data_IF_881564201173
#
_entry.id   IF_881564201173
#
_cell.length_a   1.000
_cell.length_b   1.000
_cell.length_c   1.000
_cell.angle_alpha   90.00
_cell.angle_beta   90.00
_cell.angle_gamma   90.00
#
_symmetry.space_group_name_H-M   'P 1'
#
loop_
_entity.id
_entity.type
_entity.pdbx_description
1 polymer ?
#
# COMPACT_ATOMS: atom_id res chain seq x y z
N UNK A 1 27.80 9.27 -0.09
CA UNK A 1 27.25 10.48 0.63
C UNK A 1 27.02 9.88 2.30
N UNK A 2 27.69 10.54 3.06
CA UNK A 2 27.29 10.14 4.55
C UNK A 2 27.49 10.94 5.66
N UNK A 3 26.79 11.40 6.41
CA UNK A 3 26.80 12.49 7.24
C UNK A 3 27.97 11.98 8.27
N UNK A 4 28.40 12.85 8.84
CA UNK A 4 29.74 12.19 9.72
C UNK A 4 29.45 13.09 10.89
N UNK A 5 28.95 12.46 11.99
CA UNK A 5 28.59 12.93 13.44
C UNK A 5 29.49 13.52 14.49
N UNK A 6 30.51 13.37 13.84
CA UNK A 6 31.67 14.01 14.77
C UNK A 6 32.05 15.22 14.50
N UNK A 7 32.39 15.54 13.33
CA UNK A 7 32.37 16.93 12.21
C UNK A 7 31.08 17.68 12.01
N UNK A 8 30.18 16.94 12.16
CA UNK A 8 28.65 17.59 11.66
C UNK A 8 28.24 17.46 10.60
N UNK A 9 29.57 17.20 9.73
CA UNK A 9 29.79 17.46 7.99
C UNK A 9 28.84 16.19 7.16
N UNK A 10 28.72 16.55 5.90
CA UNK A 10 28.35 15.84 4.68
C UNK A 10 29.75 15.70 4.26
N UNK A 11 30.18 13.92 3.84
CA UNK A 11 31.38 13.87 3.39
C UNK A 11 30.95 12.59 2.21
N UNK A 12 31.64 12.38 1.21
CA UNK A 12 31.67 11.97 0.17
C UNK A 12 32.88 10.76 0.40
N UNK A 13 32.32 9.68 0.50
CA UNK A 13 33.63 8.31 0.14
C UNK A 13 34.40 7.97 -1.19
N UNK A 14 35.55 7.86 -1.04
CA UNK A 14 35.81 7.29 -2.42
C UNK A 14 36.84 6.43 -2.23
N UNK A 15 37.24 5.58 -3.44
CA UNK A 15 37.94 4.73 -3.20
C UNK A 15 39.57 4.99 -2.44
N UNK A 16 40.13 6.89 -2.93
CA UNK A 16 41.24 6.89 -2.00
C UNK A 16 40.96 7.73 -0.59
N UNK A 17 39.60 7.68 -0.58
CA UNK A 17 39.55 8.30 0.77
C UNK A 17 38.55 7.53 1.62
N UNK A 18 38.44 6.40 2.43
CA UNK A 18 37.55 5.71 3.02
C UNK A 18 36.65 6.34 3.90
N UNK A 19 37.65 7.00 4.67
CA UNK A 19 37.33 7.53 5.66
C UNK A 19 36.24 8.97 5.83
N UNK A 20 36.07 9.06 4.13
CA UNK A 20 35.69 10.53 3.34
C UNK A 20 36.10 12.05 3.27
N UNK A 21 35.97 12.41 2.18
CA UNK A 21 36.30 14.15 2.16
C UNK A 21 35.25 14.88 2.54
N UNK A 22 35.27 16.01 2.98
CA UNK A 22 34.42 16.97 2.85
C UNK A 22 34.07 17.57 1.42
N UNK A 23 32.78 17.58 1.58
CA UNK A 23 32.35 18.14 -0.04
C UNK A 23 32.68 19.54 -0.15
N UNK A 24 33.48 19.45 -1.83
CA UNK A 24 33.91 21.01 -2.05
C UNK A 24 33.13 22.05 -1.75
N UNK A 25 33.25 23.22 -1.39
CA UNK A 25 32.68 24.56 -1.57
C UNK A 25 32.04 25.22 -2.76
N UNK A 26 31.47 25.03 -2.62
CA UNK A 26 29.83 25.83 -4.01
C UNK A 26 29.43 24.85 -5.17
N UNK A 27 30.03 23.62 -4.40
CA UNK A 27 30.02 22.56 -5.80
C UNK A 27 28.30 21.77 -5.68
N UNK A 28 28.05 22.02 -4.32
CA UNK A 28 26.84 21.17 -3.50
C UNK A 28 25.39 21.95 -2.76
N UNK A 29 24.37 21.87 -3.37
CA UNK A 29 23.27 22.49 -2.65
C UNK A 29 22.95 21.45 -1.65
N UNK A 30 23.21 21.43 -0.50
CA UNK A 30 22.86 20.96 0.95
C UNK A 30 21.59 21.42 1.58
N UNK A 31 20.69 20.62 1.41
CA UNK A 31 18.93 21.19 1.73
C UNK A 31 19.09 20.15 3.20
N UNK A 32 18.96 20.61 4.26
CA UNK A 32 18.33 20.26 5.20
C UNK A 32 16.96 20.55 6.32
N UNK A 33 16.17 19.69 5.98
CA UNK A 33 14.81 19.92 6.57
C UNK A 33 14.87 19.42 8.07
N UNK A 34 14.48 20.20 8.79
CA UNK A 34 14.51 20.43 10.10
C UNK A 34 13.31 20.42 10.77
N UNK A 35 12.01 18.99 10.63
CA UNK A 35 11.04 18.97 11.21
C UNK A 35 11.34 19.08 12.64
N UNK A 36 12.35 18.88 13.08
CA UNK A 36 12.22 18.45 14.89
C UNK A 36 13.53 18.84 15.72
N UNK A 37 13.64 19.27 16.58
CA UNK A 37 15.06 19.29 17.47
C UNK A 37 15.79 17.99 17.36
N UNK A 38 16.54 18.18 17.92
CA UNK A 38 17.62 17.04 17.69
C UNK A 38 18.27 16.15 16.57
N UNK A 39 18.98 15.39 16.82
CA UNK A 39 20.41 15.39 15.40
C UNK A 39 19.72 15.12 14.28
N UNK A 40 20.23 15.71 12.88
CA UNK A 40 20.11 15.80 11.90
C UNK A 40 19.36 14.65 11.13
N UNK A 41 19.86 13.74 11.60
CA UNK A 41 19.67 12.02 10.72
C UNK A 41 18.63 11.44 10.93
N UNK A 42 17.78 12.07 12.19
CA UNK A 42 16.28 11.73 12.89
C UNK A 42 15.48 12.73 11.95
N UNK A 43 15.39 13.83 11.66
CA UNK A 43 14.99 14.73 11.63
C UNK A 43 14.49 14.54 9.52
N UNK A 44 14.71 13.35 9.13
CA UNK A 44 14.74 13.50 7.60
C UNK A 44 13.01 12.83 7.65
N UNK A 45 12.14 13.40 6.38
CA UNK A 45 10.84 13.55 5.84
C UNK A 45 10.58 11.86 5.82
N UNK A 46 11.44 10.82 4.79
CA UNK A 46 11.20 9.52 5.21
C UNK A 46 10.79 9.04 6.01
N UNK A 47 11.03 9.39 7.21
CA UNK A 47 10.93 8.34 8.93
C UNK A 47 9.47 9.01 9.02
N UNK A 48 8.69 9.90 8.76
CA UNK A 48 7.98 10.32 9.11
C UNK A 48 6.40 8.99 7.93
N UNK A 49 7.18 8.91 6.60
CA UNK A 49 6.24 8.71 5.89
C UNK A 49 6.40 7.03 5.59
N UNK A 50 7.36 6.39 6.03
CA UNK A 50 7.66 4.90 6.01
C UNK A 50 6.19 4.24 6.34
N UNK A 51 5.63 4.34 7.95
CA UNK A 51 5.37 3.79 8.02
C UNK A 51 3.71 3.50 7.22
N UNK A 52 3.53 4.20 6.69
CA UNK A 52 2.23 4.91 5.90
C UNK A 52 2.44 4.15 4.65
N UNK A 53 3.43 3.68 4.04
CA UNK A 53 3.86 3.95 2.93
C UNK A 53 3.99 2.42 3.19
N UNK A 54 4.45 1.69 4.40
CA UNK A 54 4.53 0.37 4.63
C UNK A 54 3.01 -0.15 4.74
N UNK A 55 2.10 0.25 5.26
CA UNK A 55 1.10 0.17 5.49
C UNK A 55 0.09 -0.18 4.40
N UNK A 56 0.24 0.89 3.08
CA UNK A 56 -0.38 0.70 2.11
C UNK A 56 0.00 -0.19 1.15
N UNK A 57 1.43 -0.68 1.23
CA UNK A 57 1.54 -2.04 0.38
C UNK A 57 1.03 -2.91 0.68
N UNK A 58 1.32 -3.26 2.36
CA UNK A 58 0.31 -4.38 3.17
C UNK A 58 -0.80 -4.80 2.76
N UNK A 59 -2.20 -3.17 2.84
CA UNK A 59 -3.29 -3.39 2.70
C UNK A 59 -2.90 -3.67 1.14
N UNK A 60 -2.80 -2.81 -0.13
CA UNK A 60 -2.71 -3.18 -1.43
C UNK A 60 -3.15 -5.15 -1.69
N UNK A 61 -1.81 -5.66 -0.77
CA UNK A 61 -1.10 -7.26 -1.16
C UNK A 61 -2.69 -8.09 -0.51
N UNK A 62 -3.19 -7.53 0.13
CA UNK A 62 -3.83 -8.28 0.82
C UNK A 62 -5.26 -8.18 0.18
N UNK A 63 -5.94 -7.05 -0.06
CA UNK A 63 -6.31 -6.21 -1.14
C UNK A 63 -6.68 -7.62 -2.43
N UNK A 64 -5.49 -7.48 -2.74
CA UNK A 64 -5.63 -8.14 -4.26
C UNK A 64 -5.96 -9.62 -3.98
N UNK A 65 -5.05 -10.31 -2.61
CA UNK A 65 -5.58 -11.86 -2.13
C UNK A 65 -7.15 -11.26 -1.78
N UNK A 66 -7.99 -10.48 -1.08
CA UNK A 66 -8.88 -10.86 -0.95
C UNK A 66 -9.59 -10.84 -2.30
N UNK A 67 -9.06 -9.94 -3.57
CA UNK A 67 -10.07 -10.06 -4.92
C UNK A 67 -10.02 -11.06 -5.39
N UNK A 68 -8.71 -12.19 -5.12
CA UNK A 68 -8.55 -13.59 -5.45
C UNK A 68 -9.34 -13.92 -5.20
N UNK A 69 -10.19 -14.19 -3.76
CA UNK A 69 -10.54 -15.33 -2.86
C UNK A 69 -12.25 -15.17 -3.27
N UNK A 70 -12.21 -13.72 -2.89
CA UNK A 70 -13.87 -12.97 -3.13
C UNK A 70 -14.52 -12.58 -4.60
N UNK A 71 -13.73 -12.34 -5.04
CA UNK A 71 -13.80 -11.74 -6.45
C UNK A 71 -14.43 -13.19 -7.75
N UNK A 72 -13.81 -13.85 -7.62
CA UNK A 72 -13.99 -15.46 -8.40
C UNK A 72 -14.98 -16.62 -7.46
N UNK A 73 -16.34 -16.59 -7.96
CA UNK A 73 -17.26 -17.55 -7.66
C UNK A 73 -17.33 -19.38 -6.95
N UNK A 74 -17.21 -19.77 -6.53
CA UNK A 74 -16.96 -20.76 -5.77
C UNK A 74 -18.03 -21.83 -6.47
N UNK A 75 -17.27 -22.59 -7.16
CA UNK A 75 -18.38 -23.34 -7.82
C UNK A 75 -18.59 -24.97 -7.31
N UNK A 76 -19.66 -25.22 -6.98
CA UNK A 76 -19.89 -26.20 -6.34
C UNK A 76 -21.10 -26.97 -7.12
N UNK A 77 -20.17 -27.98 -7.47
CA UNK A 77 -20.52 -29.67 -7.77
C UNK A 77 -21.73 -30.35 -7.29
N UNK A 78 -22.67 -30.39 -7.45
CA UNK A 78 -23.76 -31.72 -6.38
C UNK A 78 -23.73 -33.09 -7.10
N UNK A 79 -23.19 -34.11 -6.92
CA UNK A 79 -23.48 -35.64 -6.78
C UNK A 79 -24.94 -36.51 -6.33
N UNK A 80 -25.51 -37.56 -7.09
CA UNK A 80 -26.05 -37.87 -6.27
C UNK A 80 -25.56 -39.59 -5.75
N UNK A 81 -26.13 -39.18 -4.54
CA UNK A 81 -25.76 -40.58 -3.52
C UNK A 81 -25.76 -41.69 -4.29
N UNK A 82 -24.88 -42.27 -4.20
CA UNK A 82 -24.23 -43.36 -5.01
C UNK A 82 -23.65 -43.48 -6.44
N UNK A 83 -23.38 -42.27 -6.98
CA UNK A 83 -22.77 -41.91 -8.24
C UNK A 83 -21.14 -42.49 -8.11
N UNK A 84 -21.05 -43.41 -9.02
CA UNK A 84 -19.59 -44.34 -8.50
C UNK A 84 -18.28 -42.90 -8.86
N UNK A 85 -17.41 -43.69 -8.72
CA UNK A 85 -16.15 -42.31 -9.15
C UNK A 85 -15.60 -42.08 -10.25
N UNK A 86 -15.52 -42.23 -10.95
CA UNK A 86 -15.53 -42.00 -12.63
C UNK A 86 -16.54 -41.14 -12.64
N UNK A 87 -17.77 -41.13 -12.30
CA UNK A 87 -19.17 -39.92 -12.43
C UNK A 87 -18.21 -38.79 -11.73
N UNK A 88 -17.94 -38.71 -10.20
CA UNK A 88 -17.47 -37.93 -9.74
C UNK A 88 -15.74 -37.19 -9.90
N UNK A 89 -15.19 -38.14 -10.85
CA UNK A 89 -14.22 -37.80 -11.68
C UNK A 89 -14.19 -36.59 -12.58
N UNK A 90 -15.32 -37.21 -13.51
CA UNK A 90 -15.60 -36.25 -14.84
C UNK A 90 -16.55 -35.19 -14.25
N UNK A 91 -17.17 -34.78 -13.06
CA UNK A 91 -17.91 -34.06 -12.62
C UNK A 91 -16.51 -32.89 -12.16
N UNK A 92 -15.59 -33.42 -11.35
CA UNK A 92 -14.56 -32.61 -10.87
C UNK A 92 -13.81 -31.64 -12.28
N UNK A 93 -13.50 -32.67 -13.25
CA UNK A 93 -13.14 -32.26 -14.38
C UNK A 93 -13.71 -31.12 -15.17
N UNK A 94 -15.16 -31.40 -15.66
CA UNK A 94 -15.97 -30.40 -16.22
C UNK A 94 -16.40 -28.98 -15.19
N UNK A 95 -16.09 -29.24 -13.88
CA UNK A 95 -16.12 -27.88 -13.00
C UNK A 95 -14.77 -27.35 -13.05
N UNK A 96 -13.88 -27.47 -13.49
CA UNK A 96 -12.23 -27.36 -13.27
C UNK A 96 -12.10 -27.00 -15.10
N UNK A 97 -12.86 -27.23 -16.13
CA UNK A 97 -12.68 -26.80 -17.26
C UNK A 97 -13.60 -25.59 -17.77
N UNK A 98 -14.43 -25.28 -16.79
CA UNK A 98 -15.39 -23.80 -16.48
C UNK A 98 -14.88 -22.74 -16.34
N UNK A 99 -13.46 -23.23 -15.51
CA UNK A 99 -12.40 -22.23 -14.56
C UNK A 99 -11.65 -22.55 -14.01
N UNK A 100 -10.64 -21.73 -13.74
CA UNK A 100 -9.25 -22.32 -12.85
C UNK A 100 -9.53 -22.30 -11.56
N UNK A 101 -10.72 -22.22 -11.01
CA UNK A 101 -10.15 -21.47 -9.52
C UNK A 101 -11.08 -22.19 -8.72
N UNK A 102 -10.89 -22.74 -7.31
CA UNK A 102 -12.09 -22.60 -6.46
C UNK A 102 -13.46 -23.50 -6.91
N UNK A 103 -13.55 -24.77 -7.32
CA UNK A 103 -13.95 -25.60 -7.52
C UNK A 103 -14.15 -26.89 -6.84
N UNK A 104 -15.40 -27.52 -6.27
CA UNK A 104 -15.50 -28.80 -5.25
C UNK A 104 -16.67 -29.65 -5.89
N UNK A 105 -16.72 -30.63 -4.99
CA UNK A 105 -17.92 -31.46 -5.59
C UNK A 105 -18.42 -31.84 -3.88
N UNK A 106 -19.62 -31.58 -3.99
CA UNK A 106 -20.23 -32.54 -2.74
C UNK A 106 -21.40 -33.39 -3.17
N UNK A 107 -21.63 -34.48 -2.34
CA UNK A 107 -22.85 -34.72 -2.32
C UNK A 107 -23.99 -34.00 -2.25
N UNK A 108 -25.32 -34.80 -3.12
CA UNK A 108 -26.44 -33.84 -3.08
C UNK A 108 -26.95 -33.97 -1.42
N UNK A 109 -27.89 -33.15 -1.11
CA UNK A 109 -28.25 -33.46 0.74
C UNK A 109 -27.27 -32.20 1.68
N UNK A 110 -26.00 -32.33 1.23
CA UNK A 110 -25.00 -31.72 1.74
C UNK A 110 -24.80 -30.45 1.19
N UNK A 111 -24.54 -29.28 2.23
CA UNK A 111 -24.10 -27.85 1.78
C UNK A 111 -22.79 -27.39 2.61
N UNK A 112 -22.39 -26.48 1.87
CA UNK A 112 -21.26 -26.15 2.04
C UNK A 112 -21.35 -24.44 2.58
N UNK A 113 -21.60 -23.89 3.80
CA UNK A 113 -22.13 -22.44 3.98
C UNK A 113 -20.38 -21.84 4.43
N UNK A 114 -20.31 -20.53 3.93
CA UNK A 114 -19.45 -19.95 4.28
C UNK A 114 -19.92 -19.02 5.19
N UNK A 115 -19.98 -19.00 6.41
CA UNK A 115 -19.88 -17.46 7.38
C UNK A 115 -19.06 -16.74 6.70
N UNK A 116 -19.80 -15.70 6.13
CA UNK A 116 -19.69 -14.46 5.94
C UNK A 116 -20.18 -13.56 6.61
N UNK A 117 -19.23 -12.71 7.82
CA UNK A 117 -19.64 -11.65 8.74
C UNK A 117 -20.24 -10.67 7.40
N UNK A 118 -21.44 -10.53 8.15
CA UNK A 118 -22.09 -9.51 7.10
C UNK A 118 -21.91 -8.45 7.42
N UNK A 119 -21.04 -8.05 6.94
CA UNK A 119 -20.19 -6.56 6.88
C UNK A 119 -19.84 -5.80 5.60
N UNK A 120 -20.79 -5.07 5.19
CA UNK A 120 -20.32 -3.99 4.29
C UNK A 120 -19.28 -3.61 3.63
N UNK A 121 -19.32 -4.37 2.30
CA UNK A 121 -17.80 -4.02 1.65
C UNK A 121 -16.60 -3.87 2.11
N UNK A 122 -16.34 -5.25 2.63
CA UNK A 122 -14.61 -4.71 2.95
C UNK A 122 -14.07 -4.53 1.76
N UNK A 123 -14.28 -4.15 0.31
CA UNK A 123 -13.10 -3.96 -0.27
C UNK A 123 -13.64 -2.61 0.04
N UNK A 124 -14.17 -1.44 0.53
CA UNK A 124 -14.41 -0.20 1.24
C UNK A 124 -12.96 0.48 2.28
N UNK A 125 -13.08 -0.71 3.12
CA UNK A 125 -11.79 -0.73 3.75
C UNK A 125 -10.58 -0.63 3.23
N UNK A 126 -10.11 -1.37 2.52
CA UNK A 126 -8.87 -1.39 1.90
C UNK A 126 -9.15 -0.05 1.00
N UNK A 127 -9.55 0.32 0.21
CA UNK A 127 -10.04 1.83 -0.17
C UNK A 127 -9.45 2.66 0.34
N UNK A 128 -9.88 2.77 1.89
CA UNK A 128 -10.08 3.79 2.97
C UNK A 128 -8.69 3.79 3.50
N UNK A 129 -8.56 2.63 3.20
CA UNK A 129 -6.89 2.36 4.83
C UNK A 129 -5.84 3.14 3.59
N UNK A 130 -5.93 2.63 2.23
CA UNK A 130 -5.22 2.90 0.98
C UNK A 130 -5.09 4.71 1.07
N UNK A 131 -6.31 5.00 0.45
CA UNK A 131 -6.66 6.72 0.86
C UNK A 131 -6.24 7.28 1.72
N UNK A 132 -6.20 6.70 3.01
CA UNK A 132 -5.56 7.22 4.59
C UNK A 132 -4.39 7.37 4.25
N UNK A 133 -3.76 6.48 4.31
CA UNK A 133 -2.47 6.56 3.72
C UNK A 133 -1.96 7.36 3.01
N UNK A 134 -2.34 7.56 1.93
CA UNK A 134 -1.95 8.78 0.73
C UNK A 134 -2.28 10.26 1.22
N UNK A 135 -3.40 10.13 2.34
CA UNK A 135 -3.24 11.76 2.52
C UNK A 135 -2.43 12.18 3.66
N UNK A 136 -2.02 10.98 4.68
CA UNK A 136 -0.71 11.27 5.60
C UNK A 136 0.19 11.70 5.17
N UNK A 137 0.43 10.84 3.73
CA UNK A 137 2.02 11.23 3.01
C UNK A 137 1.99 12.39 2.25
N UNK A 138 0.60 12.74 1.90
CA UNK A 138 0.69 14.22 1.25
C UNK A 138 0.89 15.45 1.87
N UNK A 139 -0.22 15.26 3.41
CA UNK A 139 -0.14 15.75 4.95
C UNK A 139 1.53 16.22 4.89
N UNK A 140 2.52 15.32 5.21
CA UNK A 140 3.68 14.98 5.54
C UNK A 140 4.59 15.66 4.46
N UNK A 141 4.33 15.54 3.02
CA UNK A 141 5.60 16.07 2.24
C UNK A 141 4.57 17.26 1.53
N UNK A 142 3.55 17.91 1.17
CA UNK A 142 3.64 18.71 0.96
C UNK A 142 2.63 19.95 1.95
N UNK A 143 2.34 19.75 3.01
CA UNK A 143 1.47 20.49 3.87
C UNK A 143 0.05 20.48 3.82
N UNK A 144 -0.40 19.57 2.97
CA UNK A 144 -2.01 19.78 2.26
C UNK A 144 -2.25 18.29 1.29
N UNK A 145 -3.58 18.05 1.44
CA UNK A 145 -3.99 16.87 0.82
C UNK A 145 -4.96 17.17 -0.48
N UNK A 146 -5.53 18.64 -0.72
CA UNK A 146 -6.18 18.51 -1.93
C UNK A 146 -5.81 19.16 -3.19
N UNK A 147 -4.14 19.58 -3.24
CA UNK A 147 -3.33 19.77 -4.39
C UNK A 147 -3.41 18.55 -5.05
N UNK A 148 -2.91 17.43 -4.65
CA UNK A 148 -2.55 15.88 -5.13
C UNK A 148 -3.72 15.10 -5.70
N UNK A 149 -5.28 15.47 -4.98
CA UNK A 149 -6.51 14.55 -5.18
C UNK A 149 -6.78 15.09 -5.70
N UNK A 150 -7.98 14.95 -6.91
CA UNK A 150 -8.69 15.42 -7.71
C UNK A 150 -10.15 15.06 -7.24
N UNK A 151 -10.44 14.61 -6.17
CA UNK A 151 -11.55 14.14 -5.77
C UNK A 151 -12.34 14.80 -4.43
N UNK A 152 -12.78 15.99 -5.13
CA UNK A 152 -14.34 16.48 -4.93
C UNK A 152 -13.63 18.14 -3.90
N UNK A 153 -12.38 18.62 -4.03
CA UNK A 153 -12.31 19.55 -3.45
C UNK A 153 -12.91 21.14 -4.57
N UNK A 154 -13.90 22.13 -3.64
CA UNK A 154 -14.02 23.24 -4.71
C UNK A 154 -12.95 24.08 -4.68
N UNK A 155 -12.90 24.72 -6.02
CA UNK A 155 -11.97 25.72 -6.29
C UNK A 155 -11.41 26.67 -4.92
N UNK A 156 -12.60 27.08 -4.31
CA UNK A 156 -11.91 28.41 -3.50
C UNK A 156 -10.78 27.08 -2.03
N UNK A 157 -11.43 26.17 -2.26
CA UNK A 157 -10.73 25.15 -1.14
C UNK A 157 -9.22 24.86 -1.37
N UNK A 158 -9.16 24.46 -3.15
CA UNK A 158 -7.77 24.82 -3.89
C UNK A 158 -6.80 25.94 -3.42
N UNK A 159 -7.80 26.78 -3.68
CA UNK A 159 -7.16 28.73 -3.72
C UNK A 159 -6.50 29.11 -2.32
N UNK A 160 -6.96 28.41 -1.44
CA UNK A 160 -6.28 28.79 0.17
C UNK A 160 -5.53 27.64 0.51
N UNK A 161 -5.44 26.58 -0.22
CA UNK A 161 -4.27 25.47 -0.01
C UNK A 161 -3.04 26.22 -0.77
N UNK A 162 -3.07 26.75 -2.14
CA UNK A 162 -1.98 27.41 -2.85
C UNK A 162 -1.76 28.58 -2.03
N UNK A 163 -2.28 29.48 -1.61
CA UNK A 163 -1.97 30.31 -0.26
C UNK A 163 -1.13 30.06 0.36
N UNK A 164 -1.53 28.96 1.30
CA UNK A 164 -0.69 28.42 2.64
C UNK A 164 0.35 28.15 2.10
N UNK A 165 0.41 27.23 0.83
CA UNK A 165 1.68 26.76 0.59
C UNK A 165 2.97 27.64 0.37
N UNK A 166 1.90 29.11 -0.65
CA UNK A 166 3.24 30.44 -0.77
C UNK A 166 3.98 31.05 0.53
N UNK A 167 3.17 30.63 1.32
CA UNK A 167 3.51 31.28 3.00
C UNK A 167 4.48 30.42 3.65
N UNK A 168 4.67 29.22 3.03
CA UNK A 168 5.82 28.20 3.75
C UNK A 168 7.14 27.85 2.70
N UNK A 169 6.83 28.44 1.88
CA UNK A 169 8.20 28.73 1.00
C UNK A 169 9.14 29.92 1.22
#
# INVERSE_FOLDING_TARGET
>A
FFWDTLDDSFKVRTKDAPEGILLPANKFIVHRYKARSGHTSRAGILRVVAWMYLFKNYDLKDWVSFAEIYGLPLRLGKYAPGASDSDKAALMQALIQIGSDAAGIIPDGTSIDFITTEKTSSSDLYERLARYCDEQISKAILGQTLTSDSGGGSYAQSKTHNDVRHDLT
#
